data_IF_328614710926
#
_entry.id   IF_328614710926
#
_cell.length_a   1.000
_cell.length_b   1.000
_cell.length_c   1.000
_cell.angle_alpha   90.00
_cell.angle_beta   90.00
_cell.angle_gamma   90.00
#
_symmetry.space_group_name_H-M   'P 1'
#
loop_
_entity.id
_entity.type
_entity.pdbx_description
1 polymer ?
#
# COMPACT_ATOMS: atom_id res chain seq x y z
N UNK A 1 -14.21 -14.58 -11.92
CA UNK A 1 -13.79 -15.59 -10.81
C UNK A 1 -14.48 -14.83 -9.47
N UNK A 2 -13.67 -13.69 -9.17
CA UNK A 2 -13.88 -13.40 -7.84
C UNK A 2 -15.12 -12.27 -7.63
N UNK A 3 -15.57 -12.10 -8.93
CA UNK A 3 -17.11 -11.45 -8.64
C UNK A 3 -18.02 -12.42 -8.63
N UNK A 4 -17.85 -13.95 -9.39
CA UNK A 4 -19.37 -15.11 -8.99
C UNK A 4 -19.21 -15.00 -7.56
N UNK A 5 -17.71 -15.33 -7.12
CA UNK A 5 -17.63 -15.62 -5.96
C UNK A 5 -18.40 -15.12 -4.69
N UNK A 6 -18.21 -13.37 -4.97
CA UNK A 6 -18.54 -12.55 -4.10
C UNK A 6 -20.08 -12.18 -4.50
N UNK A 7 -20.88 -12.50 -5.36
CA UNK A 7 -22.40 -12.28 -5.73
C UNK A 7 -22.65 -13.55 -5.63
N UNK A 8 -22.55 -14.65 -5.76
CA UNK A 8 -23.24 -15.87 -5.08
C UNK A 8 -23.16 -16.16 -3.10
N UNK A 9 -22.59 -15.16 -2.72
CA UNK A 9 -22.07 -15.09 -1.00
C UNK A 9 -23.28 -14.03 -0.53
N UNK A 10 -23.44 -13.10 -1.54
CA UNK A 10 -24.17 -12.19 -1.26
C UNK A 10 -26.08 -12.40 -1.81
N UNK A 11 -25.69 -13.11 -2.24
CA UNK A 11 -27.35 -14.19 -2.75
C UNK A 11 -27.54 -14.71 -1.51
N UNK A 12 -26.42 -15.73 -1.15
CA UNK A 12 -26.70 -16.48 -0.08
C UNK A 12 -27.21 -15.82 1.20
N UNK A 13 -26.57 -15.15 1.72
CA UNK A 13 -26.35 -13.91 2.75
C UNK A 13 -27.42 -12.82 3.20
N UNK A 14 -28.23 -12.70 1.89
CA UNK A 14 -28.82 -11.45 1.69
C UNK A 14 -30.64 -12.32 1.22
N UNK A 15 -30.70 -13.33 0.91
CA UNK A 15 -31.79 -14.58 0.74
C UNK A 15 -32.34 -14.93 1.80
N UNK A 16 -33.56 -14.02 2.51
CA UNK A 16 -34.70 -14.45 3.60
C UNK A 16 -33.78 -13.89 4.72
N UNK A 17 -33.07 -12.80 4.80
CA UNK A 17 -32.16 -12.42 5.75
C UNK A 17 -33.32 -11.32 6.61
N UNK A 18 -33.44 -11.49 8.01
CA UNK A 18 -34.60 -11.01 8.85
C UNK A 18 -33.68 -8.93 8.68
N UNK A 19 -32.05 -9.00 8.69
CA UNK A 19 -31.71 -7.66 8.71
C UNK A 19 -31.84 -6.74 7.64
N UNK A 20 -32.07 -7.48 6.48
CA UNK A 20 -32.29 -7.17 5.36
C UNK A 20 -33.99 -6.82 4.62
N UNK A 21 -34.99 -6.50 5.48
CA UNK A 21 -36.34 -6.93 4.88
C UNK A 21 -36.61 -6.43 3.33
N UNK A 22 -35.90 -5.19 3.15
CA UNK A 22 -36.60 -4.48 1.71
C UNK A 22 -35.18 -4.04 1.12
N UNK A 23 -34.59 -5.11 -0.03
CA UNK A 23 -33.55 -5.00 -0.88
C UNK A 23 -34.41 -4.40 -2.09
N UNK A 24 -33.20 -3.05 -2.83
CA UNK A 24 -33.84 -2.63 -3.61
C UNK A 24 -33.31 -3.34 -5.42
N UNK A 25 -32.96 -4.23 -4.64
CA UNK A 25 -32.69 -5.54 -6.39
C UNK A 25 -32.90 -6.90 -5.57
N UNK A 26 -34.14 -7.53 -6.36
CA UNK A 26 -34.28 -8.55 -6.08
C UNK A 26 -33.47 -10.03 -6.08
N UNK A 27 -33.37 -10.76 -5.41
CA UNK A 27 -32.72 -11.84 -5.47
C UNK A 27 -32.62 -12.72 -6.84
N UNK A 28 -33.60 -12.66 -6.97
CA UNK A 28 -34.21 -13.16 -8.56
C UNK A 28 -33.76 -12.94 -9.11
N UNK A 29 -33.53 -10.89 -9.67
CA UNK A 29 -32.96 -10.67 -10.52
C UNK A 29 -31.31 -10.46 -10.48
N UNK A 30 -30.75 -10.73 -9.19
CA UNK A 30 -29.05 -10.98 -9.10
C UNK A 30 -28.81 -12.78 -9.55
N UNK A 31 -29.62 -13.46 -9.20
CA UNK A 31 -29.00 -15.21 -9.78
C UNK A 31 -29.41 -14.85 -10.95
N UNK A 32 -30.20 -14.54 -11.44
CA UNK A 32 -30.25 -14.07 -13.60
C UNK A 32 -29.02 -13.81 -13.86
N UNK A 33 -28.56 -12.76 -13.31
CA UNK A 33 -27.45 -11.90 -13.56
C UNK A 33 -26.05 -12.70 -13.66
N UNK A 34 -26.17 -13.73 -12.38
CA UNK A 34 -24.77 -14.53 -12.49
C UNK A 34 -24.53 -15.44 -13.14
N UNK A 35 -25.43 -16.01 -13.38
CA UNK A 35 -26.58 -16.96 -14.47
C UNK A 35 -26.16 -16.61 -15.70
N UNK A 36 -26.12 -15.52 -16.37
CA UNK A 36 -26.12 -14.75 -17.45
C UNK A 36 -24.25 -14.52 -17.55
N UNK A 37 -24.04 -14.23 -16.28
CA UNK A 37 -22.77 -13.67 -16.65
C UNK A 37 -21.57 -15.45 -16.78
N UNK A 38 -22.04 -16.33 -15.59
CA UNK A 38 -21.34 -17.35 -16.11
C UNK A 38 -21.45 -18.30 -17.07
N UNK A 39 -22.86 -17.97 -17.67
CA UNK A 39 -23.27 -18.63 -19.27
C UNK A 39 -21.88 -17.80 -20.03
N UNK A 40 -21.56 -16.18 -19.83
CA UNK A 40 -20.96 -15.29 -21.05
C UNK A 40 -19.43 -15.93 -20.63
N UNK A 41 -18.96 -16.24 -19.34
CA UNK A 41 -17.82 -16.85 -19.20
C UNK A 41 -17.56 -18.27 -19.88
N UNK A 42 -18.39 -18.46 -20.02
CA UNK A 42 -18.41 -20.51 -20.66
C UNK A 42 -18.26 -19.79 -22.19
N UNK A 43 -19.06 -19.01 -22.91
CA UNK A 43 -18.96 -18.69 -24.14
C UNK A 43 -17.97 -17.82 -24.43
N UNK A 44 -16.95 -17.54 -23.79
CA UNK A 44 -15.90 -16.73 -24.33
C UNK A 44 -15.27 -17.51 -23.97
N UNK A 45 -15.28 -18.87 -23.68
CA UNK A 45 -13.77 -19.78 -23.88
C UNK A 45 -13.63 -20.24 -25.49
N UNK A 46 -14.69 -19.75 -26.11
CA UNK A 46 -13.92 -20.45 -27.78
C UNK A 46 -13.63 -18.56 -28.28
N UNK A 47 -13.21 -17.89 -27.84
CA UNK A 47 -12.61 -16.38 -27.37
C UNK A 47 -13.48 -14.99 -28.54
N UNK A 48 -13.26 -14.20 -29.52
CA UNK A 48 -14.05 -13.70 -29.82
C UNK A 48 -13.90 -12.21 -29.65
N UNK A 49 -14.51 -11.02 -30.65
CA UNK A 49 -14.66 -10.00 -30.27
C UNK A 49 -16.12 -9.49 -29.45
N UNK A 50 -16.97 -10.37 -30.55
CA UNK A 50 -18.44 -10.39 -29.70
C UNK A 50 -18.64 -11.19 -28.41
N UNK A 51 -18.19 -12.26 -28.37
CA UNK A 51 -17.75 -13.17 -26.99
C UNK A 51 -17.59 -12.17 -25.33
N UNK A 52 -16.31 -11.47 -26.14
CA UNK A 52 -15.65 -10.61 -24.85
C UNK A 52 -17.11 -9.84 -24.43
N UNK A 53 -17.20 -8.79 -25.65
CA UNK A 53 -18.51 -7.92 -25.17
C UNK A 53 -19.92 -8.14 -24.38
N UNK A 54 -20.68 -9.50 -24.89
CA UNK A 54 -21.19 -9.91 -24.02
C UNK A 54 -21.19 -10.01 -22.84
N UNK A 55 -19.47 -10.70 -22.37
CA UNK A 55 -18.86 -11.10 -21.55
C UNK A 55 -18.84 -9.91 -20.27
N UNK A 56 -18.21 -8.57 -21.02
CA UNK A 56 -17.98 -7.84 -20.43
C UNK A 56 -19.23 -6.87 -20.34
N UNK A 57 -20.52 -6.65 -20.78
CA UNK A 57 -21.70 -6.41 -20.34
C UNK A 57 -22.23 -7.15 -18.99
N UNK A 58 -22.05 -8.53 -18.64
CA UNK A 58 -23.35 -9.08 -17.50
C UNK A 58 -21.72 -8.42 -16.90
N UNK A 59 -20.46 -8.79 -16.92
CA UNK A 59 -19.96 -8.49 -15.76
C UNK A 59 -20.23 -6.71 -15.44
N UNK A 60 -20.68 -5.77 -16.26
CA UNK A 60 -21.50 -4.56 -15.69
C UNK A 60 -22.49 -4.82 -15.16
N UNK A 61 -23.19 -5.38 -15.60
CA UNK A 61 -24.77 -5.69 -14.99
C UNK A 61 -24.70 -6.17 -13.27
N UNK A 62 -23.97 -7.42 -13.43
CA UNK A 62 -23.49 -7.62 -12.03
C UNK A 62 -22.90 -6.57 -10.58
N UNK A 63 -22.33 -6.07 -11.86
CA UNK A 63 -21.38 -5.19 -10.65
C UNK A 63 -22.41 -4.09 -10.33
N UNK A 64 -22.92 -3.25 -11.35
CA UNK A 64 -24.36 -2.24 -10.67
C UNK A 64 -25.30 -3.26 -9.32
N UNK A 65 -25.76 -4.25 -9.69
CA UNK A 65 -26.53 -4.92 -8.77
C UNK A 65 -25.85 -5.23 -7.63
N UNK A 66 -24.98 -5.39 -7.34
CA UNK A 66 -23.90 -5.93 -6.30
C UNK A 66 -23.87 -4.58 -5.90
N UNK A 67 -23.38 -3.40 -6.77
CA UNK A 67 -22.99 -1.81 -5.95
C UNK A 67 -24.33 -1.53 -5.24
N UNK A 68 -25.45 -1.87 -5.59
CA UNK A 68 -27.19 -1.38 -4.95
C UNK A 68 -27.07 -2.02 -3.77
N UNK A 69 -26.52 -3.30 -4.00
CA UNK A 69 -27.07 -4.16 -2.77
C UNK A 69 -25.66 -3.46 -1.83
N UNK A 70 -24.60 -3.30 -1.91
CA UNK A 70 -23.64 -3.11 -1.12
C UNK A 70 -24.25 -1.69 0.08
N UNK A 71 -24.47 -1.02 -1.33
CA UNK A 71 -25.17 0.70 -0.41
C UNK A 71 -26.12 0.35 0.14
N UNK A 72 -27.61 -0.38 0.41
CA UNK A 72 -28.56 -0.77 0.91
C UNK A 72 -28.00 -1.67 2.53
N UNK A 73 -26.94 -2.57 2.00
CA UNK A 73 -26.34 -2.97 3.11
C UNK A 73 -25.48 -1.99 4.25
N UNK A 74 -24.85 -1.38 3.67
CA UNK A 74 -23.92 -0.50 4.59
C UNK A 74 -25.20 0.71 5.31
N UNK A 75 -26.29 1.06 4.82
CA UNK A 75 -27.12 2.12 5.19
C UNK A 75 -27.84 1.23 6.48
N UNK A 76 -28.28 -0.17 6.02
CA UNK A 76 -29.21 -0.76 7.31
C UNK A 76 -27.99 -1.43 8.46
N UNK A 77 -27.04 -1.57 8.42
CA UNK A 77 -26.02 -2.06 9.36
C UNK A 77 -25.27 -1.44 9.76
N UNK A 78 -24.93 0.38 10.20
CA UNK A 78 -25.10 0.97 10.90
C UNK A 78 -23.45 0.42 11.57
N UNK A 79 -22.83 0.53 11.19
CA UNK A 79 -21.57 0.13 11.67
C UNK A 79 -21.07 -1.47 12.58
N UNK A 80 -22.49 -2.35 12.62
CA UNK A 80 -22.42 -3.43 12.59
C UNK A 80 -21.50 -4.62 12.42
N UNK A 81 -20.67 -4.47 12.72
CA UNK A 81 -19.93 -5.94 11.72
C UNK A 81 -20.65 -7.03 11.49
N UNK A 82 -21.03 -8.17 13.00
CA UNK A 82 -22.17 -8.85 12.43
C UNK A 82 -23.39 -8.63 11.56
N UNK A 83 -23.94 -8.00 11.74
CA UNK A 83 -24.94 -7.92 10.83
C UNK A 83 -24.39 -7.57 9.20
N UNK A 84 -23.36 -6.65 8.90
CA UNK A 84 -22.64 -6.71 7.80
C UNK A 84 -22.15 -7.79 7.22
N UNK A 85 -22.06 -8.75 8.39
CA UNK A 85 -21.25 -9.95 7.52
C UNK A 85 -22.16 -10.82 7.53
N UNK A 86 -23.61 -11.09 7.97
CA UNK A 86 -25.00 -11.99 7.71
C UNK A 86 -25.23 -11.69 6.52
N UNK A 87 -25.30 -10.22 5.51
CA UNK A 87 -25.05 -10.29 4.42
C UNK A 87 -24.59 -10.61 3.51
N UNK A 88 -23.18 -11.31 3.52
CA UNK A 88 -22.48 -12.24 2.73
C UNK A 88 -21.22 -11.07 2.16
N UNK A 89 -21.54 -9.92 2.26
CA UNK A 89 -20.38 -8.83 1.90
C UNK A 89 -19.25 -8.63 2.74
N UNK A 90 -18.18 -9.19 2.10
CA UNK A 90 -16.91 -8.77 3.09
C UNK A 90 -17.10 -7.41 3.62
N UNK A 91 -16.55 -7.07 4.71
CA UNK A 91 -16.44 -6.16 5.38
C UNK A 91 -14.94 -5.14 5.13
N UNK A 92 -15.01 -4.26 4.24
CA UNK A 92 -14.19 -3.27 3.87
C UNK A 92 -13.00 -3.48 4.82
N UNK A 93 -12.03 -4.15 3.49
CA UNK A 93 -10.76 -4.10 4.46
C UNK A 93 -9.91 -2.74 4.44
N UNK A 94 -9.70 -2.49 5.75
CA UNK A 94 -9.24 -1.28 6.10
C UNK A 94 -7.62 -1.33 6.55
N UNK A 95 -6.92 -2.30 6.98
CA UNK A 95 -5.59 -2.89 6.55
C UNK A 95 -4.93 -2.75 5.49
N UNK A 96 -4.15 -1.63 5.19
CA UNK A 96 -3.21 -1.81 4.09
C UNK A 96 -1.75 -2.03 4.57
N UNK A 97 -1.63 -3.62 4.45
CA UNK A 97 -0.10 -4.41 5.64
C UNK A 97 0.65 -3.24 5.00
N UNK A 98 1.69 -3.02 6.04
CA UNK A 98 2.83 -2.71 6.11
C UNK A 98 3.51 -3.33 5.17
N UNK A 99 4.17 -3.00 4.30
CA UNK A 99 5.36 -3.64 3.77
C UNK A 99 6.59 -3.23 4.42
N UNK A 100 6.89 -3.29 5.20
CA UNK A 100 8.65 -2.89 5.69
C UNK A 100 10.03 -2.73 4.62
N UNK A 101 10.12 -1.76 4.85
CA UNK A 101 11.31 -1.26 3.71
C UNK A 101 12.65 -2.44 4.09
N UNK A 102 12.94 -2.26 2.86
CA UNK A 102 14.14 -3.81 2.99
C UNK A 102 14.89 -2.15 3.90
N UNK A 103 16.59 -3.04 4.72
CA UNK A 103 17.69 -2.20 5.66
C UNK A 103 18.19 -0.96 4.51
N UNK A 104 18.02 0.37 4.78
CA UNK A 104 18.73 1.39 3.99
C UNK A 104 20.58 0.81 3.95
N UNK A 105 21.32 0.98 2.65
CA UNK A 105 22.41 0.72 2.21
C UNK A 105 23.07 2.19 1.97
N UNK A 106 24.15 2.98 2.62
CA UNK A 106 24.67 3.88 2.08
C UNK A 106 25.52 3.32 1.23
N UNK A 107 25.69 3.56 -0.35
CA UNK A 107 26.71 3.14 -0.72
C UNK A 107 28.05 4.23 -1.05
N UNK A 108 27.85 4.94 -0.92
CA UNK A 108 29.52 5.90 -0.98
C UNK A 108 28.72 7.57 -0.33
N UNK A 109 29.91 7.97 0.16
CA UNK A 109 30.46 9.16 0.53
C UNK A 109 31.21 10.02 -0.39
N UNK A 110 30.77 11.24 -0.56
CA UNK A 110 31.94 12.17 -1.13
C UNK A 110 31.96 13.42 -0.65
N UNK A 111 32.94 14.07 -0.62
CA UNK A 111 33.11 15.82 -0.70
C UNK A 111 32.60 16.27 -1.60
N UNK A 112 31.65 17.41 -0.89
CA UNK A 112 30.96 18.04 -2.05
C UNK A 112 31.64 19.79 -2.07
N UNK A 113 31.91 20.57 -0.91
CA UNK A 113 32.65 21.54 -0.57
C UNK A 113 32.72 21.70 0.96
N UNK A 114 34.37 22.70 0.92
CA UNK A 114 34.50 22.52 2.84
C UNK A 114 33.20 22.48 3.50
N UNK A 115 33.26 22.06 4.51
CA UNK A 115 31.77 21.56 5.51
C UNK A 115 30.46 20.78 4.62
N UNK A 116 30.51 20.28 3.55
CA UNK A 116 29.52 19.18 3.03
C UNK A 116 30.20 18.37 2.58
N UNK A 117 29.27 17.29 2.98
CA UNK A 117 29.36 15.89 2.40
C UNK A 117 28.45 15.27 1.52
N UNK A 118 28.58 14.82 0.38
CA UNK A 118 27.57 14.23 0.08
C UNK A 118 27.20 12.90 0.22
N UNK A 119 26.31 12.34 0.30
CA UNK A 119 26.13 11.15 0.45
C UNK A 119 24.89 10.25 -0.26
N UNK A 120 25.41 8.78 -1.02
CA UNK A 120 24.43 8.15 -2.11
C UNK A 120 23.43 6.95 -1.17
N UNK A 121 22.54 6.86 -1.54
CA UNK A 121 22.11 5.28 -0.68
C UNK A 121 21.54 4.72 -1.93
N UNK A 122 21.13 3.42 -1.38
CA UNK A 122 20.75 2.43 -2.39
C UNK A 122 18.81 2.76 -2.53
N UNK A 123 18.61 2.93 -3.29
CA UNK A 123 16.94 3.18 -4.65
C UNK A 123 16.09 1.99 -3.17
N UNK A 124 15.30 2.60 -2.21
CA UNK A 124 14.56 1.69 -1.89
C UNK A 124 13.10 1.66 -2.56
N UNK A 125 13.03 1.05 -3.11
CA UNK A 125 11.26 1.01 -3.87
C UNK A 125 10.37 1.22 -3.08
N UNK A 126 9.51 2.17 -3.25
CA UNK A 126 8.54 2.93 -2.92
C UNK A 126 8.82 3.93 -1.24
N UNK A 127 9.62 4.09 -1.11
CA UNK A 127 9.89 5.33 -0.03
C UNK A 127 10.19 6.62 -0.92
N UNK A 128 9.30 7.49 -0.03
CA UNK A 128 9.39 9.27 0.23
C UNK A 128 10.13 9.33 0.48
N UNK A 129 11.08 9.60 1.19
CA UNK A 129 12.24 9.97 1.76
C UNK A 129 13.37 9.33 2.51
N UNK A 130 14.06 9.83 2.64
CA UNK A 130 15.61 9.21 3.52
C UNK A 130 15.48 10.30 4.71
N UNK A 131 15.75 9.60 5.87
CA UNK A 131 16.30 10.66 6.99
C UNK A 131 17.39 10.25 7.36
N UNK A 132 18.33 11.13 7.49
CA UNK A 132 20.06 11.40 7.80
C UNK A 132 20.29 11.66 9.03
N UNK A 133 20.98 10.53 9.94
CA UNK A 133 21.68 11.09 11.34
C UNK A 133 23.18 11.08 11.33
N UNK A 134 23.70 11.97 11.75
CA UNK A 134 24.88 12.29 11.45
C UNK A 134 25.40 12.16 13.32
N UNK A 135 26.49 11.58 13.51
CA UNK A 135 27.32 12.10 14.61
C UNK A 135 29.02 12.34 14.48
N UNK A 136 29.48 13.33 15.42
CA UNK A 136 31.31 13.74 15.50
C UNK A 136 31.46 12.24 16.20
N UNK A 137 32.37 11.78 15.23
CA UNK A 137 33.69 10.75 15.99
C UNK A 137 34.93 11.47 16.71
N UNK A 138 34.33 11.35 18.18
CA UNK A 138 35.41 11.74 19.24
C UNK A 138 36.99 11.40 18.98
N UNK A 139 38.51 11.78 19.67
CA UNK A 139 39.71 11.20 19.70
C UNK A 139 38.97 9.52 20.37
N UNK A 140 39.46 8.20 19.87
CA UNK A 140 39.44 7.47 20.73
C UNK A 140 38.09 6.34 19.50
N UNK A 141 37.15 6.71 18.80
CA UNK A 141 35.94 6.22 18.26
C UNK A 141 34.66 6.46 18.80
N UNK A 142 34.66 7.76 20.02
CA UNK A 142 33.27 7.47 20.61
C UNK A 142 32.34 8.60 20.02
N UNK A 143 31.75 8.30 19.50
CA UNK A 143 30.20 8.98 18.87
C UNK A 143 30.04 9.85 20.02
N UNK A 144 30.08 10.93 19.19
CA UNK A 144 28.91 12.14 19.95
C UNK A 144 27.36 12.10 20.16
N UNK A 145 26.75 13.27 20.27
CA UNK A 145 25.62 13.32 20.03
C UNK A 145 25.00 12.97 18.65
N UNK A 146 23.93 12.37 18.38
CA UNK A 146 23.23 11.98 17.34
C UNK A 146 23.12 13.46 16.60
N UNK A 147 23.16 13.96 15.65
CA UNK A 147 22.27 14.72 15.21
C UNK A 147 21.53 14.39 13.78
N UNK A 148 20.18 14.80 14.11
CA UNK A 148 19.47 15.18 12.80
C UNK A 148 19.70 15.97 11.69
N UNK A 149 20.42 15.24 10.50
CA UNK A 149 21.00 15.81 9.09
C UNK A 149 20.33 16.24 7.77
N UNK A 150 18.50 15.55 8.55
CA UNK A 150 17.93 16.18 7.95
C UNK A 150 17.03 15.10 7.16
N UNK A 151 15.71 15.54 6.43
CA UNK A 151 14.73 14.66 5.24
C UNK A 151 15.24 14.68 3.68
N UNK A 152 15.66 13.70 2.97
CA UNK A 152 15.73 14.01 1.36
C UNK A 152 14.59 12.84 0.75
N UNK A 153 14.59 13.60 -0.39
CA UNK A 153 13.51 12.60 -1.54
C UNK A 153 15.06 12.05 -2.25
N UNK A 154 15.96 12.53 -2.44
CA UNK A 154 16.66 11.67 -3.53
C UNK A 154 17.94 10.99 -2.74
N UNK A 155 17.79 9.60 -3.44
CA UNK A 155 18.84 8.84 -2.69
C UNK A 155 20.17 9.08 -3.47
N UNK A 156 20.04 9.71 -4.85
CA UNK A 156 21.69 9.66 -5.09
C UNK A 156 22.17 10.61 -5.30
N UNK A 157 21.82 11.96 -4.40
CA UNK A 157 22.67 12.87 -3.86
C UNK A 157 21.96 13.18 -2.75
N UNK A 158 22.58 13.29 -1.49
CA UNK A 158 21.68 13.61 0.06
C UNK A 158 23.20 14.99 0.39
N UNK A 159 22.81 15.90 0.26
CA UNK A 159 24.11 16.66 0.90
C UNK A 159 23.76 17.08 1.94
N UNK A 160 24.56 16.61 2.72
CA UNK A 160 25.29 17.13 4.29
C UNK A 160 25.97 18.04 4.45
N UNK A 161 25.26 19.33 5.33
CA UNK A 161 26.02 20.55 5.81
C UNK A 161 26.26 20.92 6.83
N UNK A 162 27.07 21.88 7.34
CA UNK A 162 27.31 22.44 8.59
C UNK A 162 28.35 20.79 9.62
N UNK A 163 29.32 20.66 8.57
CA UNK A 163 30.05 19.92 9.00
C UNK A 163 31.22 20.53 9.82
N UNK A 164 32.17 19.96 10.41
CA UNK A 164 33.61 21.00 10.80
C UNK A 164 34.77 20.45 9.98
N UNK A 165 35.51 20.96 8.82
CA UNK A 165 36.22 20.17 8.49
C UNK A 165 37.32 19.40 8.92
N UNK A 166 37.94 18.40 8.74
CA UNK A 166 39.02 17.45 9.64
C UNK A 166 38.52 16.82 10.21
N UNK A 167 37.35 16.79 11.05
CA UNK A 167 36.78 15.75 12.09
C UNK A 167 35.78 14.56 11.13
N UNK A 168 35.75 13.46 12.00
CA UNK A 168 35.50 12.36 11.24
C UNK A 168 33.86 12.23 11.85
N UNK A 169 33.06 11.89 10.62
CA UNK A 169 31.40 12.08 11.09
C UNK A 169 30.82 10.46 10.73
N UNK A 170 30.35 9.47 11.35
CA UNK A 170 29.43 8.67 11.20
C UNK A 170 28.13 9.50 10.83
N UNK A 171 27.37 8.39 9.79
CA UNK A 171 26.07 8.22 9.49
C UNK A 171 25.27 7.18 9.08
N UNK A 172 24.15 7.50 9.38
CA UNK A 172 23.17 6.56 9.49
C UNK A 172 21.89 6.66 8.85
N UNK A 173 21.32 6.05 7.98
CA UNK A 173 20.20 6.23 6.97
C UNK A 173 18.79 5.37 7.16
N UNK A 174 17.91 5.93 7.00
CA UNK A 174 16.60 4.80 7.21
C UNK A 174 15.52 5.73 5.88
N UNK A 175 14.65 4.61 5.24
CA UNK A 175 13.84 5.39 4.60
C UNK A 175 12.40 5.25 5.54
N UNK A 176 11.50 6.54 4.80
CA UNK A 176 10.37 7.03 5.16
C UNK A 176 9.66 7.20 4.32
N UNK A 177 8.55 6.60 4.25
CA UNK A 177 7.11 6.87 3.19
C UNK A 177 6.42 5.57 3.23
N UNK A 178 5.16 5.70 1.89
CA UNK A 178 4.48 4.25 1.99
C UNK A 178 3.36 4.18 2.95
N UNK A 179 2.95 2.74 2.58
CA UNK A 179 1.98 2.16 3.77
C UNK A 179 3.21 1.26 4.82
N UNK A 180 4.47 1.36 5.04
CA UNK A 180 5.59 0.67 5.90
C UNK A 180 5.99 1.83 6.88
N UNK A 181 5.48 3.68 7.30
CA UNK A 181 6.14 4.18 7.85
C UNK A 181 7.49 4.58 7.97
N UNK A 182 8.20 3.62 8.57
CA UNK A 182 9.63 3.78 8.97
C UNK A 182 10.65 2.45 8.75
N UNK A 183 11.43 2.43 7.85
CA UNK A 183 12.32 1.57 7.82
C UNK A 183 13.32 1.32 8.83
N UNK A 184 14.28 0.33 9.21
CA UNK A 184 15.63 -0.05 10.09
C UNK A 184 16.50 1.12 9.46
N UNK A 185 17.28 1.74 10.46
CA UNK A 185 18.68 2.42 9.90
C UNK A 185 20.21 0.93 9.78
N UNK A 186 20.16 2.08 8.40
CA UNK A 186 21.32 1.34 8.16
C UNK A 186 22.51 1.70 9.03
N UNK A 187 24.04 0.49 8.20
CA UNK A 187 24.95 0.16 9.23
C UNK A 187 25.58 1.46 9.05
N UNK A 188 26.00 1.87 10.39
CA UNK A 188 26.95 3.52 10.34
C UNK A 188 28.28 3.48 9.38
N UNK A 189 28.00 4.38 8.75
CA UNK A 189 29.37 4.33 7.83
C UNK A 189 30.22 5.71 8.54
N UNK A 190 31.55 5.81 9.01
CA UNK A 190 31.75 7.11 9.24
C UNK A 190 32.87 7.34 7.71
N UNK A 191 33.16 8.85 7.62
CA UNK A 191 33.97 9.60 6.60
C UNK A 191 34.40 10.78 7.42
N UNK A 192 35.96 11.26 6.81
CA UNK A 192 36.23 12.24 7.51
C UNK A 192 35.90 13.43 6.50
N UNK A 193 35.14 14.67 6.62
CA UNK A 193 34.86 15.89 6.48
C UNK A 193 36.42 16.31 5.74
N UNK A 194 36.62 16.85 4.92
CA UNK A 194 37.55 17.20 4.15
C UNK A 194 37.03 18.95 3.55
#
# INVERSE_FOLDING_TARGET
MAILAIGEKALAGMSGNPAFPDPPVSMEMLEQALDEFSLAIQAQAKGGTLATAVRNNARRKVIELLSRLARYVEDKSKNDLPTLLSSGFPARNRSRAQVQFPKAVILKITPRRSGQLNLQVRAIPNARCYQVVCAEVGPNGVLGPERDAGLFTNSRSIPIGGLTPGKVYSFRVRAIGGSAGFGDWSEPVSHRCG
#
